data_IF_243920777118
#
_entry.id   IF_243920777118
#
_cell.length_a   1.000
_cell.length_b   1.000
_cell.length_c   1.000
_cell.angle_alpha   90.00
_cell.angle_beta   90.00
_cell.angle_gamma   90.00
#
_symmetry.space_group_name_H-M   'P 1'
#
loop_
_entity.id
_entity.type
_entity.pdbx_description
1 polymer ?
#
# COMPACT_ATOMS: atom_id res chain seq x y z
N UNK A 1 -25.45 -10.17 -2.20
CA UNK A 1 -25.60 -10.12 -1.37
C UNK A 1 -24.82 -11.62 -1.25
N UNK A 2 -23.49 -11.48 -0.79
CA UNK A 2 -22.78 -12.91 -0.46
C UNK A 2 -21.08 -12.31 -0.65
N UNK A 3 -20.84 -11.79 0.95
CA UNK A 3 -19.42 -11.93 0.79
C UNK A 3 -19.43 -11.33 2.52
N UNK A 4 -19.90 -12.17 3.31
CA UNK A 4 -19.54 -12.13 4.82
C UNK A 4 -19.18 -13.92 5.47
N UNK A 5 -18.68 -14.45 4.55
CA UNK A 5 -17.75 -15.94 5.18
C UNK A 5 -17.01 -15.21 6.61
N UNK A 6 -16.94 -15.58 7.69
CA UNK A 6 -17.36 -15.07 8.91
C UNK A 6 -15.68 -15.85 8.81
N UNK A 7 -15.06 -14.74 10.20
CA UNK A 7 -13.32 -14.99 10.58
C UNK A 7 -13.16 -16.39 10.74
N UNK A 8 -13.92 -17.10 11.15
CA UNK A 8 -14.40 -18.43 11.98
C UNK A 8 -13.86 -19.42 11.03
N UNK A 9 -14.97 -19.25 9.62
CA UNK A 9 -14.55 -20.34 8.48
C UNK A 9 -13.15 -19.72 7.33
N UNK A 10 -12.87 -18.52 7.77
CA UNK A 10 -11.17 -18.49 6.98
C UNK A 10 -10.30 -19.00 7.89
N UNK A 11 -10.48 -19.34 9.48
CA UNK A 11 -9.50 -19.55 10.06
C UNK A 11 -9.55 -21.18 9.80
N UNK A 12 -10.61 -22.11 9.62
CA UNK A 12 -10.72 -23.08 9.46
C UNK A 12 -10.10 -23.62 7.98
N UNK A 13 -10.53 -23.15 6.96
CA UNK A 13 -9.55 -23.54 6.07
C UNK A 13 -7.83 -22.87 6.20
N UNK A 14 -7.50 -22.46 7.12
CA UNK A 14 -5.65 -22.13 7.25
C UNK A 14 -5.82 -23.32 7.99
N UNK A 15 -6.36 -23.88 9.01
CA UNK A 15 -5.78 -24.64 9.86
C UNK A 15 -5.65 -26.54 9.45
N UNK A 16 -6.56 -26.75 8.03
CA UNK A 16 -6.20 -27.83 8.19
C UNK A 16 -5.13 -28.21 7.37
N UNK A 17 -4.70 -27.52 6.44
CA UNK A 17 -3.39 -27.60 5.64
C UNK A 17 -2.55 -27.90 6.40
N UNK A 18 -2.33 -26.45 7.75
CA UNK A 18 -1.17 -26.29 8.53
C UNK A 18 -1.36 -27.68 9.21
N UNK A 19 -2.27 -28.55 9.82
CA UNK A 19 -2.28 -29.99 10.60
C UNK A 19 -1.52 -30.72 9.54
N UNK A 20 -2.20 -30.86 8.24
CA UNK A 20 -2.03 -32.09 7.45
C UNK A 20 -0.02 -31.89 6.82
N UNK A 21 0.27 -30.41 6.70
CA UNK A 21 1.52 -30.05 6.59
C UNK A 21 2.84 -30.42 7.65
N UNK A 22 2.39 -30.26 8.94
CA UNK A 22 3.33 -30.86 10.07
C UNK A 22 3.09 -31.80 10.39
N UNK A 23 2.03 -32.72 10.01
CA UNK A 23 1.90 -34.16 10.04
C UNK A 23 2.91 -35.07 9.26
N UNK A 24 2.86 -34.55 7.73
CA UNK A 24 3.83 -35.14 7.33
C UNK A 24 5.57 -34.39 7.13
N UNK A 25 5.56 -33.56 7.79
CA UNK A 25 7.22 -33.10 8.43
C UNK A 25 7.49 -34.05 9.16
N UNK A 26 6.82 -34.09 10.05
CA UNK A 26 6.51 -35.45 11.25
C UNK A 26 7.04 -36.68 10.89
N UNK A 27 6.58 -37.20 9.85
CA UNK A 27 6.29 -38.43 9.08
C UNK A 27 7.91 -38.67 8.33
N UNK A 28 7.87 -37.42 8.02
CA UNK A 28 9.16 -37.33 7.05
C UNK A 28 10.78 -37.66 8.18
N UNK A 29 10.90 -36.90 8.82
CA UNK A 29 11.67 -36.40 10.30
C UNK A 29 11.36 -38.12 10.78
N UNK A 30 10.29 -38.76 11.39
CA UNK A 30 10.49 -40.56 12.24
C UNK A 30 11.28 -40.91 10.67
N UNK A 31 11.16 -41.15 9.19
CA UNK A 31 11.71 -41.56 8.50
C UNK A 31 12.79 -41.56 7.68
N UNK A 32 13.45 -40.40 8.57
CA UNK A 32 15.13 -39.76 8.51
C UNK A 32 15.85 -40.45 9.76
N UNK A 33 14.59 -40.47 10.94
CA UNK A 33 15.68 -40.95 12.26
C UNK A 33 15.66 -42.70 11.89
N UNK A 34 14.53 -43.25 11.73
CA UNK A 34 14.76 -45.05 11.29
C UNK A 34 15.49 -45.21 10.13
N UNK A 35 16.27 -44.82 9.73
CA UNK A 35 16.82 -44.66 8.35
C UNK A 35 15.73 -45.90 7.01
N UNK A 36 14.44 -45.68 7.51
CA UNK A 36 13.71 -45.89 6.44
C UNK A 36 13.49 -45.73 5.18
N UNK A 37 14.30 -46.14 4.14
CA UNK A 37 14.65 -45.42 2.97
C UNK A 37 13.70 -45.64 1.75
N UNK A 38 12.78 -47.00 1.57
CA UNK A 38 12.18 -46.81 0.63
C UNK A 38 10.83 -46.07 1.05
N UNK A 39 9.77 -46.23 2.54
CA UNK A 39 8.97 -45.85 3.30
C UNK A 39 8.78 -44.28 3.03
N UNK A 40 9.49 -43.64 3.22
CA UNK A 40 9.67 -41.81 2.29
C UNK A 40 9.69 -42.09 0.96
N UNK A 41 10.40 -42.76 0.57
CA UNK A 41 10.45 -41.91 -1.19
C UNK A 41 9.00 -42.80 -1.53
N UNK A 42 8.19 -43.41 -0.60
CA UNK A 42 6.88 -44.53 -1.39
C UNK A 42 5.78 -43.27 -1.07
N UNK A 43 6.01 -42.51 0.52
CA UNK A 43 4.77 -41.53 0.57
C UNK A 43 5.02 -40.45 0.09
N UNK A 44 6.27 -39.73 -0.68
CA UNK A 44 6.37 -38.72 -1.22
C UNK A 44 5.79 -38.95 -2.59
N UNK A 45 5.97 -40.25 -3.54
CA UNK A 45 5.50 -40.23 -4.57
C UNK A 45 4.24 -40.32 -4.75
N UNK A 46 3.15 -40.90 -3.63
CA UNK A 46 1.53 -40.97 -3.22
C UNK A 46 0.97 -39.14 -3.16
N UNK A 47 1.94 -38.58 -2.50
CA UNK A 47 1.65 -37.49 -2.21
C UNK A 47 1.61 -36.25 -3.59
N UNK A 48 2.85 -36.92 -4.32
CA UNK A 48 3.04 -35.86 -5.55
C UNK A 48 1.47 -34.92 -6.39
N UNK A 49 0.97 -36.75 -6.83
CA UNK A 49 -0.84 -35.94 -7.46
C UNK A 49 -1.58 -35.84 -6.86
N UNK A 50 -1.41 -35.79 -5.49
CA UNK A 50 -2.70 -34.79 -4.51
C UNK A 50 -2.20 -33.25 -4.27
N UNK A 51 -1.06 -33.22 -4.37
CA UNK A 51 -0.43 -32.03 -4.54
C UNK A 51 -1.11 -30.71 -5.53
N UNK A 52 -0.83 -31.63 -6.85
CA UNK A 52 -0.59 -30.93 -8.73
C UNK A 52 -2.14 -31.29 -8.67
N UNK A 53 -2.94 -32.30 -8.09
CA UNK A 53 -4.41 -31.69 -8.09
C UNK A 53 -5.13 -30.55 -7.28
N UNK A 54 -4.85 -30.48 -5.89
CA UNK A 54 -4.94 -29.65 -5.26
C UNK A 54 -4.42 -28.43 -6.35
N UNK A 55 -3.50 -28.55 -6.29
CA UNK A 55 -2.84 -26.43 -7.41
C UNK A 55 -3.86 -26.04 -8.63
N UNK A 56 -4.69 -27.13 -9.38
CA UNK A 56 -5.45 -26.95 -10.19
C UNK A 56 -6.85 -26.82 -9.63
N UNK A 57 -7.28 -26.76 -8.60
CA UNK A 57 -8.31 -26.46 -8.02
C UNK A 57 -8.79 -25.47 -7.39
N UNK A 58 -7.32 -24.59 -6.85
CA UNK A 58 -7.80 -23.81 -6.35
C UNK A 58 -7.24 -22.02 -6.45
N UNK A 59 -7.25 -21.05 -6.01
CA UNK A 59 -6.82 -19.67 -6.31
C UNK A 59 -5.42 -19.42 -6.44
N UNK A 60 -5.20 -18.54 -7.61
CA UNK A 60 -4.36 -18.33 -7.99
C UNK A 60 -2.63 -17.65 -6.75
N UNK A 61 -3.47 -17.35 -5.98
CA UNK A 61 -2.56 -17.71 -4.17
C UNK A 61 -1.86 -18.48 -3.52
N UNK A 62 -2.72 -19.80 -3.48
CA UNK A 62 -2.25 -20.78 -3.71
C UNK A 62 -1.68 -21.94 -4.47
N UNK A 63 -1.51 -21.71 -5.31
CA UNK A 63 -0.79 -21.88 -6.04
C UNK A 63 0.68 -21.54 -6.48
N UNK A 64 1.11 -20.30 -5.83
CA UNK A 64 2.46 -19.99 -5.62
C UNK A 64 3.13 -20.27 -4.35
N UNK A 65 2.03 -20.79 -3.27
CA UNK A 65 2.85 -21.56 -1.91
C UNK A 65 3.28 -23.12 -2.21
N UNK A 66 2.15 -23.87 -3.34
CA UNK A 66 2.70 -25.32 -3.71
C UNK A 66 3.59 -24.87 -4.82
N UNK A 67 4.00 -24.63 -5.46
CA UNK A 67 5.17 -24.18 -6.10
C UNK A 67 6.53 -23.56 -5.39
N UNK A 68 6.27 -23.23 -4.57
CA UNK A 68 7.29 -22.86 -3.80
C UNK A 68 7.53 -24.51 -3.35
N UNK A 69 7.14 -25.27 -2.29
CA UNK A 69 7.06 -26.21 -1.70
C UNK A 69 7.75 -27.28 -2.87
N UNK A 70 7.55 -27.14 -4.19
CA UNK A 70 7.95 -28.14 -5.40
C UNK A 70 9.34 -27.70 -5.31
N UNK A 71 9.56 -26.17 -5.57
CA UNK A 71 10.85 -25.91 -5.69
C UNK A 71 12.03 -26.40 -5.00
N UNK A 72 11.71 -26.39 -3.56
CA UNK A 72 12.09 -26.50 -1.89
C UNK A 72 12.32 -28.22 -2.21
N UNK A 73 11.71 -28.77 -2.49
CA UNK A 73 11.89 -30.53 -2.80
C UNK A 73 12.65 -30.68 -3.88
N UNK A 74 12.49 -29.82 -4.78
CA UNK A 74 13.67 -30.37 -5.92
C UNK A 74 15.03 -29.55 -5.48
N UNK A 75 15.52 -28.89 -5.08
CA UNK A 75 16.31 -28.26 -4.52
C UNK A 75 16.93 -29.58 -3.93
N UNK A 76 16.07 -29.71 -2.50
CA UNK A 76 16.84 -30.98 -2.01
C UNK A 76 16.95 -32.65 -2.45
N UNK A 77 16.48 -32.90 -3.23
CA UNK A 77 16.56 -33.97 -4.46
C UNK A 77 17.50 -33.92 -4.79
N UNK A 78 18.07 -32.58 -5.95
CA UNK A 78 19.39 -32.22 -6.51
C UNK A 78 20.48 -32.29 -5.19
N UNK A 79 20.42 -31.86 -4.33
CA UNK A 79 21.96 -31.62 -3.04
C UNK A 79 21.48 -33.13 -2.64
N UNK A 80 21.07 -34.65 -2.78
CA UNK A 80 20.72 -35.88 -2.44
C UNK A 80 21.65 -36.19 -3.79
N UNK A 81 21.34 -35.79 -4.81
CA UNK A 81 22.23 -36.36 -6.08
C UNK A 81 23.35 -36.50 -6.49
N UNK A 82 23.66 -34.87 -6.14
CA UNK A 82 24.74 -33.84 -6.03
C UNK A 82 26.21 -34.66 -5.30
N UNK A 83 25.75 -35.56 -4.34
CA UNK A 83 26.45 -35.90 -2.84
C UNK A 83 27.64 -36.31 -3.40
N UNK A 84 28.71 -36.37 -4.15
CA UNK A 84 29.95 -36.64 -4.39
C UNK A 84 30.69 -35.37 -5.22
N UNK A 85 31.59 -34.89 -4.08
CA UNK A 85 33.27 -34.93 -4.57
C UNK A 85 33.15 -32.93 -5.04
N UNK A 86 32.16 -32.17 -5.62
CA UNK A 86 31.94 -31.33 -5.82
C UNK A 86 31.57 -30.06 -5.21
N UNK A 87 30.51 -30.60 -4.02
CA UNK A 87 29.79 -29.69 -3.16
C UNK A 87 29.60 -28.36 -3.12
N UNK A 88 30.96 -28.15 -1.99
CA UNK A 88 30.81 -26.32 -1.78
C UNK A 88 30.58 -25.16 -2.71
N UNK A 89 31.18 -25.26 -4.05
CA UNK A 89 31.42 -24.17 -4.98
C UNK A 89 30.05 -23.21 -5.53
N UNK A 90 29.56 -25.46 -5.72
CA UNK A 90 27.91 -25.26 -6.23
C UNK A 90 26.88 -24.37 -5.54
N UNK A 91 26.61 -24.97 -4.34
CA UNK A 91 26.26 -24.29 -3.19
C UNK A 91 25.97 -22.86 -3.16
N UNK A 92 26.95 -22.13 -2.75
CA UNK A 92 26.87 -20.83 -3.55
C UNK A 92 25.83 -20.12 -4.48
N UNK A 93 26.57 -20.34 -5.96
CA UNK A 93 26.20 -20.23 -7.22
C UNK A 93 24.31 -20.97 -6.62
N UNK A 94 24.03 -21.57 -6.74
CA UNK A 94 22.79 -21.67 -6.27
C UNK A 94 21.45 -20.97 -5.67
N UNK A 95 21.99 -20.97 -4.50
CA UNK A 95 21.84 -20.28 -3.05
C UNK A 95 21.33 -18.99 -3.88
N UNK A 96 22.47 -17.84 -4.11
CA UNK A 96 22.51 -16.82 -4.25
C UNK A 96 21.43 -16.54 -5.79
N UNK A 97 21.47 -17.66 -6.62
CA UNK A 97 20.30 -17.54 -7.58
C UNK A 97 19.04 -17.65 -7.12
N UNK A 98 18.61 -18.62 -6.41
CA UNK A 98 17.57 -18.98 -5.57
C UNK A 98 16.90 -17.54 -4.75
N UNK A 99 17.66 -16.99 -4.65
CA UNK A 99 17.96 -15.75 -3.29
C UNK A 99 17.29 -14.80 -4.38
N UNK A 100 18.04 -14.77 -5.88
CA UNK A 100 17.59 -13.75 -6.98
C UNK A 100 16.19 -14.22 -7.44
N UNK A 101 15.81 -15.04 -7.56
CA UNK A 101 14.63 -15.43 -7.95
C UNK A 101 13.71 -15.54 -7.09
N UNK A 102 13.48 -15.65 -6.15
CA UNK A 102 12.93 -15.35 -4.75
C UNK A 102 12.82 -13.81 -4.42
N UNK A 103 13.55 -13.10 -4.43
CA UNK A 103 13.26 -11.27 -4.50
C UNK A 103 13.03 -11.22 -6.11
N UNK A 104 13.06 -11.61 -6.95
CA UNK A 104 12.73 -11.24 -8.23
C UNK A 104 11.21 -11.62 -8.17
N UNK A 105 10.64 -12.27 -7.92
CA UNK A 105 9.59 -12.97 -7.69
C UNK A 105 8.66 -12.00 -6.96
N UNK A 106 9.09 -11.52 -5.28
CA UNK A 106 8.47 -10.71 -4.80
C UNK A 106 7.81 -9.74 -5.36
N UNK A 107 9.16 -8.79 -6.18
CA UNK A 107 8.95 -7.69 -6.71
C UNK A 107 8.24 -7.90 -7.96
N UNK A 108 8.29 -8.85 -8.78
CA UNK A 108 7.43 -9.37 -9.94
C UNK A 108 5.64 -8.74 -8.94
N UNK A 109 5.75 -9.39 -8.42
CA UNK A 109 3.64 -9.53 -7.84
C UNK A 109 3.51 -8.16 -7.63
N UNK A 110 4.14 -6.75 -7.35
CA UNK A 110 4.14 -5.13 -7.14
C UNK A 110 4.19 -4.81 -8.77
N UNK A 111 4.82 -5.47 -10.25
CA UNK A 111 4.40 -5.29 -11.46
C UNK A 111 3.68 -5.49 -12.08
N UNK A 112 2.25 -4.87 -11.57
CA UNK A 112 1.51 -4.74 -12.70
C UNK A 112 0.79 -5.41 -13.82
N UNK A 113 -0.44 -5.74 -13.06
CA UNK A 113 -1.54 -6.26 -14.10
C UNK A 113 -2.79 -5.61 -13.51
N UNK A 114 -3.61 -4.61 -14.17
CA UNK A 114 -5.13 -4.58 -13.63
C UNK A 114 -5.04 -3.65 -12.60
N UNK A 115 -4.45 -2.77 -12.27
CA UNK A 115 -5.50 -1.87 -11.18
C UNK A 115 -6.21 -0.88 -11.87
N UNK A 116 -7.35 -1.66 -11.24
CA UNK A 116 -8.76 -0.92 -11.75
C UNK A 116 -8.75 0.95 -10.65
N UNK A 117 -9.78 1.54 -11.01
CA UNK A 117 -9.49 2.50 -9.73
C UNK A 117 -9.61 2.39 -8.32
N UNK A 118 -8.57 2.34 -7.37
CA UNK A 118 -8.51 2.59 -6.29
C UNK A 118 -10.14 2.54 -5.68
N UNK A 119 -10.35 1.66 -4.55
CA UNK A 119 -11.71 2.00 -3.31
C UNK A 119 -11.77 3.47 -3.13
N UNK A 120 -13.09 4.07 -3.18
CA UNK A 120 -12.71 5.28 -2.79
C UNK A 120 -11.85 5.89 -1.05
N UNK A 121 -12.14 4.70 -0.08
CA UNK A 121 -11.87 4.17 0.92
C UNK A 121 -10.11 4.40 1.11
N UNK A 122 -9.46 4.02 0.36
CA UNK A 122 -8.15 3.90 -0.35
C UNK A 122 -7.42 5.23 -1.06
N UNK A 123 -8.51 5.73 -1.70
CA UNK A 123 -8.38 7.77 -2.16
C UNK A 123 -8.40 8.12 -1.33
N UNK A 124 -9.15 8.30 -0.18
CA UNK A 124 -9.60 9.21 1.22
C UNK A 124 -8.10 9.50 1.80
N UNK A 125 -7.59 7.97 2.40
CA UNK A 125 -6.31 8.46 3.00
C UNK A 125 -5.10 8.83 2.16
N UNK A 126 -4.85 8.37 0.74
CA UNK A 126 -3.70 9.02 0.06
C UNK A 126 -4.08 10.94 0.18
N UNK A 127 -5.44 11.56 -0.11
CA UNK A 127 -5.46 12.40 0.04
C UNK A 127 -5.22 12.93 1.39
N UNK A 128 -5.52 12.71 2.58
CA UNK A 128 -5.07 12.48 3.70
C UNK A 128 -3.48 12.38 3.81
N UNK A 129 -2.60 11.77 3.36
CA UNK A 129 -1.80 11.76 3.00
C UNK A 129 -0.86 12.90 2.95
N UNK A 130 -1.34 13.14 1.58
CA UNK A 130 -0.66 14.63 0.51
C UNK A 130 -0.86 15.76 1.48
N UNK A 131 -2.02 15.51 1.95
CA UNK A 131 -2.33 17.07 3.17
C UNK A 131 -0.96 16.83 4.27
N UNK A 132 -0.66 15.78 4.97
CA UNK A 132 0.68 15.82 5.92
C UNK A 132 1.46 15.83 5.40
N UNK A 133 2.06 15.59 4.09
CA UNK A 133 2.84 15.88 3.23
C UNK A 133 2.95 17.27 3.29
N UNK A 134 2.06 17.78 2.90
CA UNK A 134 2.39 19.72 1.99
C UNK A 134 2.26 20.18 3.99
N UNK A 135 1.49 19.81 4.75
CA UNK A 135 1.43 20.26 6.48
C UNK A 135 3.08 19.77 6.97
N UNK A 136 3.49 19.43 6.63
CA UNK A 136 5.30 19.23 7.31
C UNK A 136 5.83 19.86 6.47
N UNK A 137 5.52 20.47 5.25
CA UNK A 137 6.09 21.19 4.46
C UNK A 137 5.58 22.71 4.74
N UNK A 138 5.03 23.03 5.23
CA UNK A 138 4.50 24.10 6.08
C UNK A 138 4.81 24.48 7.21
N UNK A 139 5.32 23.69 8.25
CA UNK A 139 6.08 23.57 9.05
C UNK A 139 7.44 23.72 8.75
N UNK A 140 8.17 22.88 7.83
CA UNK A 140 9.94 23.36 7.33
C UNK A 140 9.75 25.03 7.06
N UNK A 141 8.76 25.15 6.07
CA UNK A 141 8.58 26.63 5.44
C UNK A 141 8.28 27.87 6.57
N UNK A 142 7.96 27.60 8.00
CA UNK A 142 7.80 28.45 8.71
C UNK A 142 8.73 28.74 9.77
N UNK A 143 9.88 27.64 9.92
CA UNK A 143 10.75 27.43 10.95
C UNK A 143 11.96 28.73 9.96
N UNK A 144 11.55 28.84 8.78
CA UNK A 144 12.89 29.54 7.88
C UNK A 144 12.22 31.13 7.88
N UNK A 145 10.65 31.27 8.15
CA UNK A 145 9.88 32.30 7.84
C UNK A 145 9.20 33.24 8.97
N UNK A 146 9.93 33.13 10.34
CA UNK A 146 9.61 33.89 11.38
C UNK A 146 8.03 33.40 11.95
N UNK A 147 7.73 32.20 11.96
CA UNK A 147 6.68 31.37 11.95
C UNK A 147 5.45 31.49 11.08
N UNK A 148 5.91 32.13 9.96
CA UNK A 148 4.63 32.68 8.94
C UNK A 148 4.30 31.39 7.87
N UNK A 149 3.27 30.66 7.53
CA UNK A 149 3.38 30.45 6.41
C UNK A 149 3.43 31.27 5.15
N UNK A 150 3.32 30.40 3.77
CA UNK A 150 3.57 31.31 2.80
C UNK A 150 2.07 32.26 2.88
N UNK A 151 2.49 33.97 2.66
CA UNK A 151 1.30 34.97 2.27
C UNK A 151 0.49 34.78 0.92
N UNK A 152 0.99 34.32 -0.18
CA UNK A 152 -0.01 34.04 -0.97
C UNK A 152 -1.21 32.87 -1.33
N UNK A 153 -2.43 33.29 -1.34
CA UNK A 153 -3.12 32.14 -1.66
C UNK A 153 -3.03 31.62 -2.51
N UNK A 154 -3.93 30.00 -2.44
CA UNK A 154 -4.21 28.88 -3.67
C UNK A 154 -2.72 28.70 -3.73
N UNK A 155 -2.76 28.59 -5.19
CA UNK A 155 -1.43 27.44 -5.91
C UNK A 155 -0.22 29.05 -6.01
N UNK A 156 -0.03 29.96 -5.40
CA UNK A 156 0.89 30.79 -5.79
C UNK A 156 1.51 30.32 -4.07
N UNK A 157 0.75 30.64 -3.12
CA UNK A 157 1.82 30.52 -2.19
C UNK A 157 2.08 28.72 -2.17
N UNK A 158 1.45 27.80 -2.40
CA UNK A 158 1.92 26.32 -2.20
C UNK A 158 3.19 26.63 -3.63
N UNK A 159 3.08 26.91 -4.18
CA UNK A 159 4.23 27.31 -5.31
C UNK A 159 5.73 27.60 -4.72
N UNK A 160 5.24 28.24 -3.74
CA UNK A 160 6.08 28.94 -2.48
C UNK A 160 6.88 27.92 -1.82
N UNK A 161 6.13 26.47 -1.72
CA UNK A 161 6.97 25.78 -0.78
C UNK A 161 7.64 25.00 -1.92
N UNK A 162 7.21 24.78 -3.01
CA UNK A 162 8.15 24.17 -4.07
C UNK A 162 9.21 24.88 -4.61
N UNK A 163 8.94 25.96 -5.07
CA UNK A 163 10.09 26.74 -5.35
C UNK A 163 11.55 26.67 -4.12
N UNK A 164 11.26 26.92 -3.17
CA UNK A 164 11.94 26.82 -2.04
C UNK A 164 12.81 25.76 -1.18
N UNK A 165 12.32 24.53 -2.33
CA UNK A 165 12.64 22.79 -2.37
C UNK A 165 12.13 22.48 -0.63
N UNK A 166 10.72 22.89 -0.24
CA UNK A 166 10.34 22.23 1.26
C UNK A 166 9.22 21.01 0.44
N UNK A 167 9.08 21.11 -1.02
CA UNK A 167 7.83 20.05 -1.26
C UNK A 167 7.89 20.24 -2.74
N UNK A 168 8.90 19.77 -3.04
CA UNK A 168 8.99 19.47 -5.10
C UNK A 168 7.80 18.72 -6.18
N UNK A 169 7.27 17.81 -5.31
CA UNK A 169 6.82 16.85 -5.85
C UNK A 169 5.55 17.29 -6.67
N UNK A 170 5.26 17.87 -7.74
CA UNK A 170 3.90 17.92 -8.17
C UNK A 170 2.60 17.47 -8.10
N UNK A 171 2.91 15.75 -8.08
CA UNK A 171 1.94 14.93 -7.31
C UNK A 171 1.02 15.15 -6.32
N UNK A 172 1.51 15.19 -5.19
CA UNK A 172 1.08 15.64 -4.23
C UNK A 172 0.56 16.78 -4.05
N UNK A 173 0.71 18.19 -4.68
CA UNK A 173 -0.59 19.26 -4.66
C UNK A 173 -2.17 18.64 -5.62
N UNK A 174 -1.91 17.11 -6.47
CA UNK A 174 -3.03 17.00 -6.82
C UNK A 174 -3.66 15.44 -5.66
N UNK A 175 -4.89 16.02 -5.83
CA UNK A 175 -5.96 14.90 -4.89
C UNK A 175 -5.94 13.44 -5.60
N UNK A 176 -5.63 12.17 -5.48
CA UNK A 176 -6.14 11.26 -6.36
C UNK A 176 -7.73 10.85 -6.82
N UNK A 177 -8.36 11.81 -6.18
CA UNK A 177 -10.05 11.71 -6.36
C UNK A 177 -10.59 12.20 -7.06
N UNK A 178 -9.56 13.74 -7.28
CA UNK A 178 -9.86 14.14 -8.80
C UNK A 178 -9.58 13.66 -10.29
N UNK A 179 -9.89 14.90 -10.49
CA UNK A 179 -9.25 14.28 -12.34
C UNK A 179 -8.37 15.47 -12.44
N UNK A 180 -7.56 16.07 -11.74
CA UNK A 180 -7.18 17.10 -11.51
C UNK A 180 -5.28 16.71 -12.20
N UNK A 181 -4.70 17.24 -13.72
CA UNK A 181 -3.57 16.69 -13.80
C UNK A 181 -2.27 17.67 -13.11
N UNK A 182 -1.62 17.08 -12.67
CA UNK A 182 -0.16 17.42 -12.23
C UNK A 182 0.30 18.35 -12.58
N UNK A 183 0.88 19.34 -12.27
CA UNK A 183 1.92 20.77 -12.70
C UNK A 183 2.86 19.79 -13.36
N UNK A 184 3.90 20.64 -14.39
CA UNK A 184 5.08 20.42 -14.77
C UNK A 184 5.75 21.36 -15.12
N UNK A 185 5.30 22.81 -14.71
CA UNK A 185 6.19 23.82 -14.69
C UNK A 185 5.81 25.20 -13.89
N UNK A 186 5.82 24.85 -12.67
CA UNK A 186 5.31 25.71 -11.65
C UNK A 186 3.55 25.04 -11.45
N UNK A 187 2.82 25.33 -10.34
CA UNK A 187 1.57 25.27 -9.88
C UNK A 187 0.77 26.31 -10.31
N UNK A 188 -0.38 26.06 -11.08
CA UNK A 188 -1.39 26.84 -11.37
C UNK A 188 -2.89 26.31 -10.70
N UNK A 189 -3.65 27.15 -10.72
CA UNK A 189 -4.77 27.05 -9.89
C UNK A 189 -5.64 25.94 -10.49
N UNK A 190 -5.53 25.54 -11.81
CA UNK A 190 -6.02 23.96 -12.58
C UNK A 190 -5.42 22.94 -12.56
N UNK A 191 -3.82 23.02 -11.80
CA UNK A 191 -3.40 21.90 -11.45
C UNK A 191 -2.91 21.55 -10.20
N UNK A 192 -3.81 22.14 -9.18
CA UNK A 192 -3.78 21.85 -7.60
C UNK A 192 -5.21 21.21 -7.33
N UNK A 193 -5.70 20.22 -6.42
CA UNK A 193 -6.62 20.25 -5.84
C UNK A 193 -7.12 20.30 -4.79
N UNK A 194 -6.46 21.38 -4.17
CA UNK A 194 -6.63 21.92 -3.07
C UNK A 194 -6.61 23.29 -2.87
N UNK A 195 -7.76 23.92 -1.80
CA UNK A 195 -7.61 25.45 -0.99
C UNK A 195 -6.28 25.86 -0.46
N UNK A 196 -6.11 26.45 -0.73
CA UNK A 196 -5.07 27.12 0.35
C UNK A 196 -4.79 28.69 0.75
N UNK A 197 -4.92 29.05 1.83
CA UNK A 197 -5.43 30.24 2.91
C UNK A 197 -3.97 30.18 3.16
N UNK A 198 -3.22 31.99 2.98
CA UNK A 198 -2.01 31.98 3.19
C UNK A 198 -2.03 33.48 4.42
N UNK A 199 -0.91 33.62 4.78
CA UNK A 199 -0.87 34.46 5.56
C UNK A 199 -1.25 34.33 7.13
N UNK A 200 -1.15 33.42 7.36
CA UNK A 200 -1.37 32.78 8.88
C UNK A 200 -0.15 32.14 9.28
N UNK A 201 -0.23 32.44 10.83
CA UNK A 201 0.95 32.37 11.82
C UNK A 201 0.69 31.15 12.11
N UNK A 202 1.68 30.02 12.09
CA UNK A 202 1.89 28.83 12.78
C UNK A 202 1.39 28.80 14.54
N UNK A 203 0.71 28.23 14.98
CA UNK A 203 -0.23 28.64 16.54
C UNK A 203 -0.56 27.04 16.47
N UNK A 204 -0.61 26.96 17.72
CA UNK A 204 -0.99 25.09 18.47
C UNK A 204 -2.27 25.98 19.67
N UNK A 205 -2.47 27.08 19.85
CA UNK A 205 -3.39 27.75 20.82
C UNK A 205 -4.58 27.97 20.33
N UNK A 206 -4.61 28.65 19.28
CA UNK A 206 -6.21 28.51 18.11
C UNK A 206 -5.82 28.03 16.92
N UNK A 207 -5.95 26.80 16.68
CA UNK A 207 -5.77 26.17 14.99
C UNK A 207 -6.97 26.51 14.39
N UNK A 208 -6.51 27.29 13.36
CA UNK A 208 -7.12 27.68 11.84
C UNK A 208 -7.18 26.75 10.85
N UNK A 209 -8.34 26.69 9.90
CA UNK A 209 -8.07 25.66 8.90
C UNK A 209 -7.04 26.81 7.64
N UNK A 210 -6.00 26.16 7.29
CA UNK A 210 -4.97 26.83 6.21
C UNK A 210 -5.28 25.92 4.90
N UNK A 211 -5.47 24.67 5.04
CA UNK A 211 -5.50 23.99 3.62
C UNK A 211 -6.35 22.89 3.44
N UNK A 212 -7.20 23.06 2.73
CA UNK A 212 -8.00 22.14 2.97
C UNK A 212 -8.27 20.85 1.33
N UNK A 213 -9.22 19.89 1.31
CA UNK A 213 -9.73 19.66 -0.08
C UNK A 213 -10.80 20.21 -1.13
N UNK A 214 -10.27 20.39 -2.02
CA UNK A 214 -11.72 21.17 -2.83
C UNK A 214 -12.55 20.83 -2.75
N UNK A 215 -13.68 21.51 -2.73
CA UNK A 215 -15.15 20.71 -2.42
C UNK A 215 -15.69 19.65 -3.32
N UNK A 216 -15.35 20.26 -4.83
CA UNK A 216 -15.44 19.52 -6.18
C UNK A 216 -15.05 17.59 -5.95
N UNK A 217 -13.58 17.28 -5.07
CA UNK A 217 -12.77 16.41 -5.10
C UNK A 217 -13.84 14.95 -4.60
N UNK A 218 -14.42 15.23 -4.00
CA UNK A 218 -15.38 13.92 -3.20
C UNK A 218 -16.87 14.67 -2.97
N UNK A 219 -17.13 14.74 -3.88
CA UNK A 219 -18.63 15.26 -3.81
C UNK A 219 -19.14 14.25 -5.15
N UNK A 220 -19.48 13.34 -4.91
CA UNK A 220 -20.20 12.43 -5.87
C UNK A 220 -21.71 13.15 -6.13
N UNK A 221 -22.07 14.04 -6.83
CA UNK A 221 -23.43 13.75 -7.27
C UNK A 221 -24.41 12.79 -6.90
N UNK A 222 -24.05 11.79 -7.37
CA UNK A 222 -24.84 10.37 -7.55
C UNK A 222 -25.13 10.11 -6.28
N UNK A 223 -24.60 10.38 -5.04
CA UNK A 223 -24.55 10.15 -3.58
C UNK A 223 -23.79 10.66 -2.61
N UNK A 224 -24.66 11.75 -2.45
CA UNK A 224 -24.35 13.56 -1.61
C UNK A 224 -24.18 12.82 0.05
N UNK A 225 -24.24 11.69 0.58
CA UNK A 225 -24.51 11.04 1.97
C UNK A 225 -23.07 10.28 2.00
N UNK A 226 -21.83 10.61 0.58
CA UNK A 226 -20.74 10.49 0.66
C UNK A 226 -19.85 11.19 0.49
N UNK A 227 -20.27 12.56 0.56
CA UNK A 227 -19.17 13.79 0.66
C UNK A 227 -18.57 13.94 1.89
N UNK A 228 -17.09 14.39 1.40
CA UNK A 228 -16.05 13.99 2.45
C UNK A 228 -15.20 14.72 2.18
N UNK A 229 -13.91 15.39 3.15
CA UNK A 229 -12.93 16.61 3.10
C UNK A 229 -12.12 16.29 4.05
N UNK A 230 -10.66 16.46 3.89
CA UNK A 230 -9.73 16.54 4.84
C UNK A 230 -9.78 18.24 4.94
N UNK A 231 -9.30 18.79 6.24
CA UNK A 231 -8.79 20.16 6.22
C UNK A 231 -7.72 19.77 6.93
N UNK A 232 -6.49 21.11 7.01
CA UNK A 232 -5.76 20.64 7.61
C UNK A 232 -5.52 22.52 8.44
N UNK A 233 -5.12 22.05 9.72
CA UNK A 233 -5.23 23.59 10.72
C UNK A 233 -3.54 23.92 10.76
N UNK A 234 -3.30 24.86 11.52
CA UNK A 234 -2.10 25.78 11.54
C UNK A 234 -1.19 25.36 12.54
N UNK A 235 -1.95 24.27 13.35
CA UNK A 235 -1.17 23.32 14.27
C UNK A 235 -0.27 21.80 13.37
N UNK A 236 -1.16 21.98 12.14
CA UNK A 236 -0.68 20.60 12.05
C UNK A 236 -1.38 19.44 11.81
N UNK A 237 -2.59 19.60 12.82
CA UNK A 237 -3.37 18.27 12.72
C UNK A 237 -4.34 18.31 11.49
N UNK A 238 -5.37 16.95 11.54
CA UNK A 238 -5.98 17.22 9.86
C UNK A 238 -7.20 16.64 10.70
N UNK A 239 -8.47 17.50 10.24
CA UNK A 239 -9.72 17.43 10.28
C UNK A 239 -10.32 16.90 9.44
N UNK A 240 -11.26 15.41 9.42
CA UNK A 240 -11.83 14.69 8.53
C UNK A 240 -13.02 15.23 8.34
N UNK A 241 -13.89 15.76 7.85
CA UNK A 241 -15.72 15.89 7.50
C UNK A 241 -15.96 15.21 6.86
N UNK A 242 -17.49 14.81 7.03
CA UNK A 242 -18.16 13.95 6.05
C UNK A 242 -20.28 14.66 5.91
N UNK A 243 -20.54 14.13 4.95
CA UNK A 243 -21.68 14.48 4.54
C UNK A 243 -22.26 16.13 4.92
N UNK A 244 -23.37 16.41 4.90
CA UNK A 244 -23.27 17.85 5.89
C UNK A 244 -22.56 18.64 6.26
N UNK A 245 -22.07 18.39 7.62
CA UNK A 245 -20.69 18.94 7.52
C UNK A 245 -19.95 19.48 6.74
N UNK A 246 -19.32 18.72 6.06
CA UNK A 246 -18.50 18.92 4.70
C UNK A 246 -19.31 19.65 4.17
N UNK A 247 -20.35 20.12 3.16
CA UNK A 247 -20.81 20.60 2.43
C UNK A 247 -21.18 22.56 3.64
N UNK A 248 -21.62 22.38 4.60
CA UNK A 248 -21.63 23.55 5.72
C UNK A 248 -20.23 24.52 5.32
N UNK A 249 -19.16 23.07 5.92
CA UNK A 249 -17.87 24.37 5.91
C UNK A 249 -17.65 24.38 4.71
N UNK A 250 -17.31 23.81 3.42
CA UNK A 250 -17.22 24.76 1.91
C UNK A 250 -18.33 25.84 1.61
N UNK A 251 -19.37 25.73 2.33
CA UNK A 251 -20.49 27.07 2.22
C UNK A 251 -19.75 28.16 2.47
N UNK A 252 -19.11 28.19 3.96
CA UNK A 252 -18.60 28.97 4.96
C UNK A 252 -17.02 29.87 4.68
N UNK A 253 -16.66 28.70 3.72
CA UNK A 253 -15.22 28.87 3.27
C UNK A 253 -15.22 29.48 1.82
N UNK A 254 -16.39 28.85 0.99
CA UNK A 254 -16.56 29.37 -0.38
C UNK A 254 -16.80 31.12 -0.46
N UNK A 255 -17.44 31.50 0.78
CA UNK A 255 -17.99 32.73 1.00
C UNK A 255 -17.54 34.38 1.65
N UNK A 256 -15.90 33.73 1.60
CA UNK A 256 -14.94 34.46 1.72
C UNK A 256 -13.62 34.66 0.31
N UNK A 257 -14.63 34.50 -0.58
CA UNK A 257 -14.12 34.75 -1.82
C UNK A 257 -14.12 36.30 -2.36
N UNK A 258 -14.47 37.51 -1.44
CA UNK A 258 -14.81 38.94 -2.12
C UNK A 258 -13.35 39.21 -1.63
#
# INVERSE_FOLDING_TARGET
>A
MSEKKTLKEKLKYCAVPFIISVSVILLFLLGILFKIEIFVIAVLILSFPAFLLLALLEPPIMVGVLGGFSYWFFVILIFKIIKDKYSQQLMSAFFVLGLFYFLSFCFINETGLGRGRPPRKALRISCASNLKQIGLAFTQYSMDNDDYFPDKDGAEGLEMLRKNNYLTDYKIYTCPASSDKAGKDGLKEKNISYHYKGGIKASNESPVPILWDRCANHNDKRKPENAYGNVLLSDGSIINYSNEAWKKFCEENSANKK
#
